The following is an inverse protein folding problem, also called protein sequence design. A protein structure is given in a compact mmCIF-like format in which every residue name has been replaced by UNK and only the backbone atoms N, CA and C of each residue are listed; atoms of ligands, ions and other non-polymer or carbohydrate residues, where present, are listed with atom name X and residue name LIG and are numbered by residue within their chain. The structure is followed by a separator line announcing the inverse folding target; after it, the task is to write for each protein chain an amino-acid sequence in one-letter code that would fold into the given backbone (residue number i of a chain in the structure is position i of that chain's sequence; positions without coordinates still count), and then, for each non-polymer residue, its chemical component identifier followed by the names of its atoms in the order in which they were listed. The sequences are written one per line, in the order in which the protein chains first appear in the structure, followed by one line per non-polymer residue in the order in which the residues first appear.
data_IF_856062600894
#
_entry.id   IF_856062600894
#
_cell.length_a   1.000
_cell.length_b   1.000
_cell.length_c   1.000
_cell.angle_alpha   90.00
_cell.angle_beta   90.00
_cell.angle_gamma   90.00
#
_symmetry.space_group_name_H-M   'P 1'
#
loop_
_entity.id
_entity.type
_entity.pdbx_description
1 polymer ?
#
# COMPACT_ATOMS: atom_id res chain seq x y z
N UNK A 1 -74.90 -61.18 -81.19
CA UNK A 1 -74.40 -61.26 -79.90
C UNK A 1 -73.01 -60.99 -79.61
N UNK A 2 -72.62 -60.10 -78.82
CA UNK A 2 -71.35 -59.20 -78.47
C UNK A 2 -71.02 -59.75 -77.27
N UNK A 3 -70.28 -60.02 -76.64
CA UNK A 3 -69.59 -60.10 -74.89
C UNK A 3 -69.17 -59.13 -74.17
N UNK A 4 -68.35 -60.07 -73.56
CA UNK A 4 -67.85 -58.72 -71.92
C UNK A 4 -66.26 -58.74 -72.08
N UNK A 5 -65.60 -57.62 -71.67
CA UNK A 5 -64.14 -57.97 -72.32
C UNK A 5 -63.42 -59.19 -71.05
N UNK A 6 -64.12 -58.84 -70.00
CA UNK A 6 -63.46 -59.73 -68.83
C UNK A 6 -63.96 -61.06 -68.49
N UNK A 7 -64.85 -61.70 -68.79
CA UNK A 7 -65.18 -62.83 -68.64
C UNK A 7 -66.00 -63.26 -69.87
N UNK A 8 -65.65 -62.71 -70.90
CA UNK A 8 -66.39 -63.08 -72.74
C UNK A 8 -68.28 -63.56 -72.37
N UNK A 9 -68.81 -62.42 -71.22
CA UNK A 9 -70.26 -63.21 -71.38
C UNK A 9 -70.81 -62.96 -71.96
N UNK A 10 -71.87 -63.61 -72.92
CA UNK A 10 -72.38 -63.29 -74.31
C UNK A 10 -73.62 -62.46 -73.49
N UNK A 11 -73.86 -61.42 -74.12
CA UNK A 11 -75.16 -59.96 -73.86
C UNK A 11 -76.39 -60.31 -75.29
N UNK A 12 -77.40 -60.25 -74.90
CA UNK A 12 -78.38 -60.57 -75.46
C UNK A 12 -78.78 -59.34 -76.03
N UNK A 13 -79.22 -58.48 -77.53
CA UNK A 13 -79.24 -57.59 -77.96
C UNK A 13 -80.65 -57.84 -78.53
N UNK A 14 -82.15 -57.11 -78.14
CA UNK A 14 -83.03 -57.88 -78.58
C UNK A 14 -83.76 -57.03 -79.86
N UNK A 15 -82.84 -56.41 -80.19
CA UNK A 15 -83.14 -55.66 -81.83
C UNK A 15 -82.44 -56.04 -82.38
N UNK A 16 -80.83 -56.59 -82.40
CA UNK A 16 -79.67 -56.93 -83.33
C UNK A 16 -79.68 -58.12 -83.28
N UNK A 17 -80.08 -59.59 -82.11
CA UNK A 17 -80.82 -60.82 -82.11
C UNK A 17 -82.16 -61.09 -81.93
N UNK A 18 -82.73 -60.43 -82.66
CA UNK A 18 -84.34 -60.40 -83.14
C UNK A 18 -84.50 -62.23 -83.83
N UNK A 19 -83.96 -62.16 -85.09
CA UNK A 19 -84.43 -63.55 -85.61
C UNK A 19 -83.18 -64.41 -85.15
N UNK A 20 -82.79 -64.77 -83.78
CA UNK A 20 -82.07 -65.53 -83.44
C UNK A 20 -82.67 -66.29 -82.44
N UNK A 21 -82.77 -67.49 -82.38
CA UNK A 21 -83.45 -68.48 -80.94
C UNK A 21 -82.69 -67.84 -79.90
N UNK A 22 -83.50 -67.96 -78.66
CA UNK A 22 -82.91 -67.59 -77.33
C UNK A 22 -82.27 -69.06 -76.75
N UNK A 23 -81.10 -69.29 -76.67
CA UNK A 23 -80.13 -70.72 -76.45
C UNK A 23 -79.99 -70.37 -74.71
N UNK A 24 -80.65 -71.30 -73.82
CA UNK A 24 -80.66 -70.61 -72.74
C UNK A 24 -79.66 -71.32 -72.05
N UNK A 25 -78.52 -72.33 -73.26
CA UNK A 25 -77.10 -72.84 -72.68
C UNK A 25 -75.98 -72.24 -72.56
N UNK A 26 -76.19 -71.60 -73.73
CA UNK A 26 -75.22 -70.50 -74.33
C UNK A 26 -75.44 -68.93 -73.53
N UNK A 27 -76.33 -68.50 -73.44
CA UNK A 27 -76.66 -66.95 -73.21
C UNK A 27 -77.38 -67.00 -71.20
N UNK A 28 -77.17 -68.03 -70.71
CA UNK A 28 -77.71 -68.13 -69.48
C UNK A 28 -76.23 -69.12 -68.40
N UNK A 29 -76.56 -70.55 -68.95
CA UNK A 29 -75.99 -71.49 -68.02
C UNK A 29 -74.61 -71.25 -68.34
N UNK A 30 -73.76 -70.70 -69.66
CA UNK A 30 -72.24 -70.50 -69.74
C UNK A 30 -72.40 -69.47 -69.19
N UNK A 31 -73.01 -68.41 -69.38
CA UNK A 31 -72.32 -66.74 -68.13
C UNK A 31 -72.25 -67.60 -66.77
N UNK A 32 -72.76 -68.34 -66.06
CA UNK A 32 -73.09 -68.55 -65.41
C UNK A 32 -71.83 -69.47 -64.40
N UNK A 33 -71.62 -70.05 -65.60
CA UNK A 33 -70.38 -71.24 -65.11
C UNK A 33 -69.10 -70.46 -65.32
N UNK A 34 -69.02 -69.41 -66.32
CA UNK A 34 -68.17 -68.46 -66.47
C UNK A 34 -67.90 -67.63 -65.12
N UNK A 35 -68.95 -67.11 -64.44
CA UNK A 35 -68.76 -66.43 -63.12
C UNK A 35 -68.60 -67.10 -62.34
N UNK A 36 -68.84 -68.54 -61.77
CA UNK A 36 -68.71 -69.47 -60.74
C UNK A 36 -66.87 -69.38 -60.93
N UNK A 37 -66.97 -69.86 -61.88
CA UNK A 37 -65.37 -70.41 -62.29
C UNK A 37 -64.52 -69.12 -61.53
N UNK A 38 -64.75 -67.72 -62.71
CA UNK A 38 -63.74 -66.82 -61.72
C UNK A 38 -64.16 -66.36 -60.64
N UNK A 39 -65.24 -66.22 -59.79
CA UNK A 39 -65.52 -66.57 -58.17
C UNK A 39 -64.39 -67.34 -57.32
N UNK A 40 -64.56 -68.43 -57.89
CA UNK A 40 -63.70 -69.27 -57.37
C UNK A 40 -62.32 -69.28 -57.55
N UNK A 41 -61.83 -68.63 -58.47
CA UNK A 41 -60.31 -68.09 -58.80
C UNK A 41 -60.19 -66.89 -58.05
N UNK A 42 -61.03 -65.78 -57.59
CA UNK A 42 -60.79 -64.44 -56.59
C UNK A 42 -60.73 -65.21 -55.39
N UNK A 43 -61.91 -65.78 -55.13
CA UNK A 43 -61.81 -66.56 -53.75
C UNK A 43 -60.14 -67.14 -53.13
N UNK A 44 -59.54 -67.44 -54.46
CA UNK A 44 -57.84 -67.92 -54.20
C UNK A 44 -56.93 -67.53 -54.05
N UNK A 45 -57.06 -66.22 -54.64
CA UNK A 45 -55.94 -65.34 -54.47
C UNK A 45 -55.53 -64.12 -53.26
N UNK A 46 -56.26 -64.33 -52.32
CA UNK A 46 -55.76 -63.98 -51.31
C UNK A 46 -57.05 -64.07 -49.77
N UNK A 47 -56.78 -64.70 -48.83
CA UNK A 47 -57.93 -64.99 -48.05
C UNK A 47 -57.45 -64.44 -46.85
N UNK A 48 -58.39 -64.15 -45.79
CA UNK A 48 -58.32 -63.39 -44.36
C UNK A 48 -56.93 -63.62 -43.40
N UNK A 49 -56.66 -65.18 -43.97
CA UNK A 49 -55.36 -65.57 -42.82
C UNK A 49 -54.64 -65.15 -43.76
N UNK A 50 -54.32 -65.18 -44.97
CA UNK A 50 -53.10 -64.95 -45.51
C UNK A 50 -52.70 -63.34 -45.77
N UNK A 51 -53.95 -62.10 -45.52
CA UNK A 51 -53.74 -60.98 -45.65
C UNK A 51 -53.41 -60.78 -43.89
N UNK A 52 -54.23 -61.89 -42.92
CA UNK A 52 -53.26 -61.41 -41.55
C UNK A 52 -52.22 -61.76 -41.28
N UNK A 53 -51.15 -62.95 -42.09
CA UNK A 53 -49.99 -63.51 -42.17
C UNK A 53 -48.93 -62.35 -42.42
N UNK A 54 -49.21 -61.43 -43.67
CA UNK A 54 -48.45 -60.50 -44.03
C UNK A 54 -48.31 -59.09 -43.25
N UNK A 55 -49.66 -58.79 -42.61
CA UNK A 55 -49.52 -58.21 -41.23
C UNK A 55 -48.55 -58.63 -40.26
N UNK A 56 -48.74 -59.54 -39.92
CA UNK A 56 -48.10 -59.69 -38.51
C UNK A 56 -46.26 -60.26 -39.20
N UNK A 57 -46.04 -60.57 -39.92
CA UNK A 57 -44.80 -60.45 -40.67
C UNK A 57 -44.48 -58.99 -40.97
N UNK A 58 -45.23 -57.91 -41.13
CA UNK A 58 -44.70 -56.40 -41.32
C UNK A 58 -44.26 -55.98 -39.86
N UNK A 59 -45.35 -56.36 -38.72
CA UNK A 59 -45.13 -56.16 -37.07
C UNK A 59 -44.07 -56.84 -37.09
N UNK A 60 -43.74 -58.09 -37.20
CA UNK A 60 -42.46 -58.74 -36.47
C UNK A 60 -41.31 -57.36 -37.48
N UNK A 61 -41.17 -57.95 -38.22
CA UNK A 61 -39.91 -56.86 -38.97
C UNK A 61 -39.63 -55.91 -38.18
N UNK A 62 -40.88 -54.85 -38.18
CA UNK A 62 -41.21 -53.83 -38.06
C UNK A 62 -39.89 -53.41 -36.37
N UNK A 63 -40.69 -54.35 -35.91
CA UNK A 63 -40.51 -54.09 -34.12
C UNK A 63 -38.79 -54.40 -34.42
N UNK A 64 -38.28 -55.08 -34.88
CA UNK A 64 -36.98 -56.14 -35.36
C UNK A 64 -35.62 -55.04 -35.64
N UNK A 65 -36.44 -54.28 -36.09
CA UNK A 65 -35.79 -52.70 -37.05
C UNK A 65 -35.64 -51.85 -35.64
N UNK A 66 -36.70 -51.53 -35.07
CA UNK A 66 -37.09 -50.25 -33.69
C UNK A 66 -35.75 -51.12 -32.68
N UNK A 67 -35.21 -52.26 -32.68
CA UNK A 67 -35.00 -52.73 -31.69
C UNK A 67 -33.36 -53.23 -32.12
N UNK A 68 -33.13 -53.21 -32.99
CA UNK A 68 -31.44 -52.90 -33.60
C UNK A 68 -31.22 -51.59 -33.58
N UNK A 69 -32.02 -50.24 -33.65
CA UNK A 69 -31.57 -48.97 -33.84
C UNK A 69 -31.53 -48.28 -32.65
N UNK A 70 -32.75 -48.75 -31.61
CA UNK A 70 -32.57 -48.54 -30.26
C UNK A 70 -31.03 -48.79 -29.69
N UNK A 71 -30.34 -50.30 -30.00
CA UNK A 71 -29.65 -50.59 -29.59
C UNK A 71 -28.66 -50.13 -30.24
N UNK A 72 -28.37 -49.44 -30.94
CA UNK A 72 -27.19 -49.00 -32.00
C UNK A 72 -27.28 -47.38 -31.66
N UNK A 73 -28.14 -46.71 -31.12
CA UNK A 73 -28.13 -45.50 -30.85
C UNK A 73 -27.70 -44.95 -29.61
N UNK A 74 -27.35 -45.45 -28.79
CA UNK A 74 -26.95 -44.80 -27.21
C UNK A 74 -26.17 -45.96 -26.49
N UNK A 75 -25.86 -46.87 -26.48
CA UNK A 75 -25.12 -47.86 -24.86
C UNK A 75 -23.80 -47.55 -25.96
N UNK A 76 -23.10 -47.01 -24.63
CA UNK A 76 -21.38 -46.76 -24.96
C UNK A 76 -20.87 -48.19 -24.86
N UNK A 77 -20.14 -48.28 -25.99
CA UNK A 77 -19.79 -49.86 -25.98
C UNK A 77 -18.36 -50.06 -25.40
N UNK A 78 -17.15 -48.88 -24.76
CA UNK A 78 -16.30 -48.90 -24.00
C UNK A 78 -16.10 -47.83 -23.31
N UNK A 79 -15.96 -47.67 -21.89
CA UNK A 79 -15.09 -46.57 -21.33
C UNK A 79 -14.34 -46.97 -20.34
N UNK A 80 -12.84 -46.77 -20.51
CA UNK A 80 -11.76 -46.78 -18.98
C UNK A 80 -12.02 -48.24 -18.98
N UNK A 81 -11.23 -49.15 -20.12
CA UNK A 81 -11.43 -50.55 -20.16
C UNK A 81 -12.51 -51.44 -19.60
N UNK A 82 -13.63 -51.08 -19.59
CA UNK A 82 -14.68 -51.48 -19.30
C UNK A 82 -15.43 -51.54 -21.13
N UNK A 83 -16.18 -53.22 -21.68
CA UNK A 83 -16.38 -53.14 -22.47
C UNK A 83 -17.57 -53.79 -22.51
N UNK A 84 -19.08 -53.67 -23.44
CA UNK A 84 -20.20 -53.72 -23.28
C UNK A 84 -21.10 -52.86 -22.86
N UNK A 85 -22.08 -53.47 -22.39
CA UNK A 85 -23.07 -52.15 -21.50
C UNK A 85 -22.63 -51.89 -20.62
N UNK A 86 -21.93 -50.86 -20.79
CA UNK A 86 -21.23 -49.76 -19.76
C UNK A 86 -22.30 -48.53 -19.17
N UNK A 87 -22.13 -49.01 -17.81
CA UNK A 87 -23.00 -47.80 -17.26
C UNK A 87 -21.79 -46.97 -16.86
N UNK A 88 -22.13 -45.85 -16.74
CA UNK A 88 -21.35 -44.93 -16.23
C UNK A 88 -21.63 -44.35 -14.91
N UNK A 89 -20.75 -44.11 -14.03
CA UNK A 89 -20.57 -43.46 -12.75
C UNK A 89 -19.59 -42.08 -13.10
N UNK A 90 -19.86 -41.78 -11.68
CA UNK A 90 -19.35 -40.00 -11.63
C UNK A 90 -17.76 -40.61 -11.83
N UNK A 91 -16.91 -41.34 -11.33
CA UNK A 91 -15.96 -41.71 -11.30
C UNK A 91 -15.47 -42.54 -12.53
N UNK A 92 -16.40 -43.08 -13.57
CA UNK A 92 -15.72 -43.49 -15.09
C UNK A 92 -15.91 -42.19 -15.82
N UNK A 93 -16.31 -41.05 -15.79
CA UNK A 93 -15.50 -40.04 -16.27
C UNK A 93 -14.88 -38.91 -15.72
N UNK A 94 -14.09 -39.66 -14.36
CA UNK A 94 -13.16 -38.54 -13.41
C UNK A 94 -14.21 -36.97 -13.21
N UNK A 95 -15.28 -37.19 -12.98
CA UNK A 95 -16.03 -35.93 -12.22
C UNK A 95 -15.39 -35.74 -10.71
N UNK A 96 -15.35 -34.41 -10.34
CA UNK A 96 -14.58 -34.29 -9.42
C UNK A 96 -15.86 -34.23 -8.25
N UNK A 97 -15.14 -34.66 -7.13
CA UNK A 97 -16.33 -34.97 -6.04
C UNK A 97 -16.69 -34.19 -5.31
N UNK A 98 -18.32 -34.01 -4.77
CA UNK A 98 -18.88 -32.90 -3.63
C UNK A 98 -17.45 -32.35 -3.03
N UNK A 99 -16.84 -33.61 -2.58
CA UNK A 99 -15.49 -33.29 -1.27
C UNK A 99 -14.56 -32.75 -1.96
N UNK A 100 -13.88 -33.40 -2.67
CA UNK A 100 -12.81 -32.67 -3.87
C UNK A 100 -13.19 -31.42 -4.14
N UNK A 101 -14.31 -30.97 -4.48
CA UNK A 101 -14.39 -29.81 -4.90
C UNK A 101 -14.66 -28.62 -3.49
N UNK A 102 -15.22 -28.94 -2.30
CA UNK A 102 -14.98 -28.52 -1.47
C UNK A 102 -13.50 -28.03 -0.59
N UNK A 103 -12.92 -29.25 -0.68
CA UNK A 103 -11.33 -28.93 -0.17
C UNK A 103 -10.53 -27.85 -1.16
N UNK A 104 -10.94 -28.11 -2.54
CA UNK A 104 -10.46 -27.00 -3.59
C UNK A 104 -10.74 -25.47 -3.16
N UNK A 105 -12.34 -25.25 -3.01
CA UNK A 105 -12.95 -24.00 -2.41
C UNK A 105 -11.90 -23.61 -1.15
N UNK A 106 -12.00 -24.26 0.06
CA UNK A 106 -11.47 -24.45 1.51
C UNK A 106 -10.09 -23.83 1.63
N UNK A 107 -9.21 -24.51 0.15
CA UNK A 107 -7.70 -24.06 -0.18
C UNK A 107 -7.53 -23.30 -0.56
N UNK A 108 -8.17 -22.38 -1.69
CA UNK A 108 -8.71 -21.22 -2.44
C UNK A 108 -9.15 -20.34 -1.47
N UNK A 109 -9.54 -20.21 -0.13
CA UNK A 109 -10.25 -19.17 0.61
C UNK A 109 -8.71 -18.75 1.81
N UNK A 110 -8.46 -20.29 2.19
CA UNK A 110 -7.08 -20.04 2.88
C UNK A 110 -5.78 -19.57 2.43
N UNK A 111 -5.84 -19.75 0.57
CA UNK A 111 -4.56 -18.78 0.35
C UNK A 111 -4.92 -17.50 0.24
N UNK A 112 -6.11 -17.24 -0.15
CA UNK A 112 -7.41 -15.64 -0.21
C UNK A 112 -6.47 -14.86 1.76
N UNK A 113 -7.04 -15.92 2.09
CA UNK A 113 -6.41 -15.38 3.93
C UNK A 113 -4.93 -15.25 4.02
N UNK A 114 -4.49 -15.61 3.39
CA UNK A 114 -2.79 -15.89 3.56
C UNK A 114 -1.75 -14.70 2.68
N UNK A 115 -2.41 -14.17 2.08
CA UNK A 115 -2.28 -13.12 1.07
C UNK A 115 -3.15 -11.58 1.28
N UNK A 116 -3.99 -11.70 1.95
CA UNK A 116 -4.36 -10.65 2.44
C UNK A 116 -3.63 -10.09 3.95
N UNK A 117 -3.74 -8.57 3.60
CA UNK A 117 -3.52 -7.91 5.26
C UNK A 117 -4.51 -7.54 6.38
N UNK A 118 -4.23 -7.94 7.57
CA UNK A 118 -4.75 -7.98 8.56
C UNK A 118 -5.82 -6.71 8.61
N UNK A 119 -7.00 -7.10 8.75
CA UNK A 119 -8.63 -6.07 8.75
C UNK A 119 -8.68 -5.61 10.00
N UNK A 120 -8.33 -6.45 11.22
CA UNK A 120 -8.84 -5.99 12.61
C UNK A 120 -7.79 -6.51 13.42
N UNK A 121 -6.35 -5.99 13.40
CA UNK A 121 -5.46 -5.87 13.82
C UNK A 121 -4.84 -7.11 13.81
N UNK A 122 -3.49 -7.11 14.29
CA UNK A 122 -2.45 -8.08 13.31
C UNK A 122 -1.11 -7.78 13.11
N UNK A 123 -0.18 -8.65 12.84
CA UNK A 123 1.77 -8.22 13.10
C UNK A 123 1.44 -8.56 11.05
N UNK A 124 2.11 -7.15 11.11
CA UNK A 124 2.80 -7.65 9.26
C UNK A 124 4.37 -7.18 9.83
N UNK A 125 4.81 -8.51 9.25
CA UNK A 125 6.49 -8.91 9.00
C UNK A 125 6.94 -8.47 7.73
N UNK A 126 8.07 -7.76 7.92
CA UNK A 126 8.85 -7.48 6.47
C UNK A 126 8.69 -6.18 6.45
N UNK A 127 9.02 -5.98 5.63
CA UNK A 127 9.96 -4.12 4.97
C UNK A 127 8.21 -4.02 4.44
N UNK A 128 7.72 -3.03 4.55
CA UNK A 128 6.65 -2.84 3.71
C UNK A 128 7.08 -1.35 3.08
N UNK A 129 6.87 -1.50 1.89
CA UNK A 129 6.58 -0.35 0.36
C UNK A 129 5.78 0.78 0.46
N UNK A 130 5.76 1.51 0.86
CA UNK A 130 4.62 2.53 0.80
C UNK A 130 4.40 3.68 0.07
N UNK A 131 4.32 3.57 -0.98
CA UNK A 131 4.86 4.47 -2.32
C UNK A 131 3.89 6.10 -2.06
N UNK A 132 3.01 6.07 -1.14
CA UNK A 132 2.48 7.48 -0.62
C UNK A 132 2.53 7.74 0.72
N UNK A 133 1.62 8.36 1.68
CA UNK A 133 1.65 8.45 2.75
C UNK A 133 1.18 7.17 3.74
N UNK A 134 2.47 7.30 4.51
CA UNK A 134 1.77 6.33 6.09
C UNK A 134 1.01 6.89 6.94
N UNK A 135 -0.57 7.13 7.03
CA UNK A 135 -1.73 7.66 8.24
C UNK A 135 -1.45 6.32 8.73
N UNK A 136 -1.01 6.76 10.07
CA UNK A 136 -1.16 4.99 11.16
C UNK A 136 -1.84 6.22 12.49
N UNK A 137 -3.35 5.63 12.60
CA UNK A 137 -4.64 5.93 13.12
C UNK A 137 -5.09 7.60 13.01
N UNK A 138 -4.89 8.31 11.56
CA UNK A 138 -5.28 9.16 11.65
C UNK A 138 -3.97 10.37 11.96
N UNK A 139 -2.71 10.02 11.99
CA UNK A 139 -1.81 10.69 12.22
C UNK A 139 -1.20 10.03 10.93
N UNK A 140 -0.56 11.64 10.76
CA UNK A 140 0.48 11.80 9.28
C UNK A 140 2.04 11.31 10.13
N UNK A 141 2.56 10.44 10.03
CA UNK A 141 3.76 10.03 10.47
C UNK A 141 4.80 10.83 9.94
N UNK A 142 4.96 11.20 8.54
CA UNK A 142 5.99 11.73 7.44
C UNK A 142 5.87 12.88 7.83
N UNK A 143 4.53 14.11 7.94
CA UNK A 143 4.40 15.25 8.54
C UNK A 143 5.24 15.75 10.24
N UNK A 144 4.71 14.81 10.67
CA UNK A 144 5.06 14.66 12.17
C UNK A 144 6.91 14.48 12.53
N UNK A 145 7.52 13.61 11.80
CA UNK A 145 9.04 13.45 11.22
C UNK A 145 9.63 14.84 10.87
N UNK A 146 8.98 15.07 10.00
CA UNK A 146 9.66 16.23 8.88
C UNK A 146 9.51 17.34 9.99
N UNK A 147 8.10 17.97 10.70
CA UNK A 147 7.92 18.78 11.65
C UNK A 147 9.24 19.01 13.06
N UNK A 148 9.28 17.66 13.47
CA UNK A 148 10.68 17.85 13.90
C UNK A 148 11.89 17.72 13.73
N UNK A 149 12.32 17.23 12.38
CA UNK A 149 13.27 17.51 11.42
C UNK A 149 13.92 19.71 11.36
N UNK A 150 12.24 20.29 11.12
CA UNK A 150 12.54 21.65 10.89
C UNK A 150 12.81 22.18 12.52
N UNK A 151 11.95 21.76 13.84
CA UNK A 151 12.70 22.45 15.02
C UNK A 151 13.62 22.36 15.30
N UNK A 152 14.58 21.02 15.39
CA UNK A 152 16.22 21.25 15.10
C UNK A 152 16.79 22.06 14.34
N UNK A 153 16.19 22.50 12.99
CA UNK A 153 17.15 23.30 12.08
C UNK A 153 16.73 24.68 12.96
N UNK A 154 15.32 25.24 13.48
CA UNK A 154 15.33 26.16 13.86
C UNK A 154 16.14 26.76 15.21
N UNK A 155 16.01 25.71 16.08
CA UNK A 155 16.72 25.62 17.66
C UNK A 155 17.84 26.10 16.68
N UNK A 156 18.82 25.47 15.63
CA UNK A 156 20.46 25.42 15.16
C UNK A 156 20.25 26.80 15.22
N UNK A 157 19.55 27.44 13.93
CA UNK A 157 19.37 28.92 13.59
C UNK A 157 19.18 29.76 15.10
N UNK A 158 18.64 29.51 15.80
CA UNK A 158 18.44 30.45 17.12
C UNK A 158 20.04 30.55 17.83
N UNK A 159 20.63 29.14 18.15
CA UNK A 159 21.88 29.28 18.82
C UNK A 159 22.99 30.20 17.94
N UNK A 160 23.10 29.81 16.69
CA UNK A 160 24.14 31.07 15.83
C UNK A 160 23.74 32.12 15.97
N UNK A 161 22.44 33.04 15.88
CA UNK A 161 21.86 33.89 15.98
C UNK A 161 21.91 34.49 17.75
N UNK A 162 21.81 33.57 18.49
CA UNK A 162 22.38 34.32 19.95
C UNK A 162 24.03 34.25 20.14
N UNK A 163 24.77 33.36 19.44
CA UNK A 163 26.30 33.67 19.13
C UNK A 163 26.65 34.84 18.60
N UNK A 164 25.65 35.15 17.39
CA UNK A 164 26.28 36.17 16.69
C UNK A 164 26.50 37.41 17.53
N UNK A 165 25.38 37.52 18.18
CA UNK A 165 24.69 38.61 18.84
C UNK A 165 25.64 39.26 20.13
N UNK A 166 25.93 37.79 20.68
CA UNK A 166 27.07 38.31 22.01
C UNK A 166 28.64 38.59 21.15
N UNK A 167 28.73 38.63 19.55
CA UNK A 167 30.04 39.59 19.13
C UNK A 167 30.93 37.82 18.88
N UNK A 168 30.16 36.52 18.54
CA UNK A 168 30.92 35.53 17.87
C UNK A 168 30.77 35.40 16.46
N UNK A 169 31.09 34.86 15.76
CA UNK A 169 31.00 34.36 14.43
C UNK A 169 30.57 33.02 14.60
N UNK A 170 29.15 32.71 13.99
CA UNK A 170 28.76 31.18 13.69
C UNK A 170 27.92 31.43 12.53
N UNK A 171 27.56 30.07 12.03
CA UNK A 171 27.20 29.78 10.75
C UNK A 171 26.24 28.58 11.01
N UNK A 172 25.13 28.30 10.50
CA UNK A 172 24.33 26.90 10.44
C UNK A 172 24.91 26.30 9.98
N UNK A 173 25.84 25.95 9.55
CA UNK A 173 26.63 25.21 8.05
C UNK A 173 27.81 24.37 9.82
N UNK A 174 27.83 25.02 11.02
CA UNK A 174 28.79 25.07 12.01
C UNK A 174 27.97 23.51 12.22
N UNK A 175 29.20 22.54 12.85
CA UNK A 175 28.57 21.05 13.59
C UNK A 175 28.46 21.61 14.83
N UNK A 176 27.57 20.88 15.80
CA UNK A 176 27.46 21.15 17.08
C UNK A 176 28.29 20.91 18.06
N UNK A 177 29.26 20.69 18.01
CA UNK A 177 30.47 20.55 18.04
C UNK A 177 31.55 21.91 18.55
N UNK A 178 31.27 22.57 17.39
CA UNK A 178 31.83 24.00 16.95
C UNK A 178 31.08 24.53 17.56
N UNK A 179 29.72 24.87 17.80
CA UNK A 179 28.82 25.85 17.95
C UNK A 179 29.01 25.42 19.55
N UNK A 180 29.12 24.24 20.30
CA UNK A 180 29.38 24.39 22.01
C UNK A 180 30.55 25.17 21.60
N UNK A 181 32.00 24.75 21.31
CA UNK A 181 33.00 25.34 21.61
C UNK A 181 32.95 27.25 21.14
N UNK A 182 32.35 27.67 20.26
CA UNK A 182 31.86 28.68 19.95
C UNK A 182 30.83 29.53 21.15
N UNK A 183 30.10 28.62 21.81
CA UNK A 183 29.48 29.41 23.17
C UNK A 183 30.59 29.38 23.95
N UNK A 184 31.19 28.68 24.35
CA UNK A 184 32.19 29.14 25.53
C UNK A 184 33.30 30.14 25.21
N UNK A 185 33.74 30.36 23.57
CA UNK A 185 34.09 31.75 23.09
C UNK A 185 33.40 32.81 23.74
N UNK A 186 32.29 32.69 23.32
CA UNK A 186 31.05 34.31 23.49
C UNK A 186 31.16 34.29 24.83
N UNK A 187 31.39 33.05 25.70
CA UNK A 187 30.86 33.48 27.43
C UNK A 187 31.79 35.24 28.01
N UNK A 188 31.41 35.08 29.37
CA UNK A 188 31.60 36.60 29.71
C UNK A 188 32.99 36.88 29.62
N UNK A 189 33.47 38.25 28.81
CA UNK A 189 35.15 38.39 28.96
C UNK A 189 35.56 39.11 30.17
N UNK A 190 36.44 38.26 30.56
CA UNK A 190 37.23 38.96 31.82
C UNK A 190 38.41 38.82 32.03
N UNK A 191 39.62 39.41 32.49
CA UNK A 191 40.86 39.45 32.53
C UNK A 191 40.82 39.59 34.08
N UNK A 192 42.07 39.01 34.25
CA UNK A 192 42.59 39.53 35.82
C UNK A 192 44.29 39.57 35.59
N UNK A 193 45.08 40.52 36.80
CA UNK A 193 46.57 40.74 36.26
C UNK A 193 46.95 41.12 38.07
N UNK A 194 48.09 41.14 37.75
CA UNK A 194 48.57 42.63 38.99
C UNK A 194 48.95 43.66 38.28
N UNK A 195 49.46 44.81 38.98
CA UNK A 195 50.27 45.97 37.92
C UNK A 195 50.90 46.27 39.97
N UNK A 196 52.23 46.99 39.37
CA UNK A 196 52.98 48.13 40.25
C UNK A 196 53.03 49.07 39.89
N UNK A 197 52.56 49.91 40.71
CA UNK A 197 52.22 51.48 40.46
C UNK A 197 54.13 52.28 41.50
N UNK A 198 54.76 52.58 40.85
CA UNK A 198 56.31 52.81 41.03
C UNK A 198 55.96 54.40 41.05
N UNK A 199 55.58 54.83 40.70
CA UNK A 199 55.37 56.46 40.57
C UNK A 199 53.94 57.01 40.49
N UNK A 200 53.79 58.09 40.52
CA UNK A 200 52.31 59.40 40.03
C UNK A 200 51.45 59.13 38.71
N UNK A 201 52.40 58.53 38.06
CA UNK A 201 51.56 58.01 36.72
C UNK A 201 50.92 56.93 36.54
N UNK A 202 50.74 55.82 37.79
CA UNK A 202 49.35 54.96 37.06
C UNK A 202 49.87 53.91 36.84
N UNK A 203 48.83 52.81 35.72
CA UNK A 203 49.19 52.03 35.08
C UNK A 203 48.34 51.76 34.22
N UNK A 204 48.94 51.34 32.89
CA UNK A 204 48.41 51.04 31.95
C UNK A 204 47.80 49.39 31.79
N UNK A 205 46.69 48.54 31.79
CA UNK A 205 46.43 47.31 31.00
C UNK A 205 45.96 47.70 29.08
N UNK A 206 46.97 46.88 28.47
CA UNK A 206 46.57 46.66 27.08
C UNK A 206 46.70 44.63 26.94
N UNK A 207 45.57 45.33 25.42
CA UNK A 207 45.88 43.62 25.00
C UNK A 207 44.85 42.87 25.60
N UNK A 208 43.89 43.63 26.01
CA UNK A 208 42.57 43.05 26.42
C UNK A 208 41.38 42.70 24.86
N UNK A 209 41.20 41.43 24.76
CA UNK A 209 40.32 41.26 23.20
C UNK A 209 38.45 42.04 23.73
N UNK A 210 38.89 42.87 24.77
CA UNK A 210 37.72 43.53 24.38
C UNK A 210 37.71 44.81 25.79
N UNK A 211 36.78 45.72 25.60
CA UNK A 211 36.64 46.93 26.00
C UNK A 211 35.76 46.43 27.43
N UNK A 212 36.43 46.99 28.66
CA UNK A 212 36.19 46.76 29.84
C UNK A 212 34.88 47.51 30.07
N UNK A 213 33.81 46.95 30.84
CA UNK A 213 32.81 48.09 31.04
C UNK A 213 32.95 47.78 33.02
N UNK A 214 33.89 46.89 33.52
CA UNK A 214 33.20 46.79 35.01
C UNK A 214 35.08 46.88 34.91
N UNK A 215 35.64 47.43 35.88
CA UNK A 215 37.12 47.18 36.50
C UNK A 215 37.00 47.67 38.10
N UNK A 216 37.77 46.56 38.72
CA UNK A 216 38.19 46.55 39.95
C UNK A 216 39.27 46.10 40.53
N UNK A 217 40.06 47.40 40.89
CA UNK A 217 41.59 47.71 41.83
C UNK A 217 41.33 46.87 43.15
N UNK A 218 42.21 46.02 44.02
CA UNK A 218 42.38 46.15 45.18
C UNK A 218 44.10 45.96 45.43
N UNK A 219 44.21 46.78 45.93
CA UNK A 219 45.31 47.00 46.68
C UNK A 219 46.02 45.25 47.19
N UNK A 220 47.06 45.02 46.90
CA UNK A 220 47.95 43.76 47.20
C UNK A 220 49.63 44.22 48.27
N UNK A 221 49.50 43.42 49.13
CA UNK A 221 50.80 43.90 50.00
C UNK A 221 50.87 44.11 51.29
N UNK A 222 51.99 44.37 52.18
CA UNK A 222 51.90 44.34 53.60
C UNK A 222 51.94 45.97 54.36
N UNK A 223 50.69 46.66 53.44
CA UNK A 223 50.16 47.88 54.09
C UNK A 223 49.25 47.76 55.34
N UNK A 224 49.99 47.56 56.71
CA UNK A 224 49.05 47.08 57.63
C UNK A 224 47.73 47.97 58.30
N UNK A 225 48.18 49.05 57.81
CA UNK A 225 47.15 50.31 57.93
C UNK A 225 46.27 51.06 56.16
N UNK A 226 46.81 50.63 55.05
CA UNK A 226 46.21 50.98 54.31
C UNK A 226 45.58 49.94 53.53
N UNK A 227 43.91 50.62 53.38
CA UNK A 227 43.29 49.51 52.23
C UNK A 227 42.63 50.77 51.13
N UNK A 228 43.07 49.84 49.94
CA UNK A 228 42.00 50.74 48.96
C UNK A 228 41.56 50.54 47.83
N UNK A 229 40.58 50.28 47.56
CA UNK A 229 39.31 49.68 46.24
C UNK A 229 39.25 50.69 45.40
N UNK A 230 39.10 50.57 44.18
CA UNK A 230 38.68 51.45 42.83
C UNK A 230 37.88 50.40 42.38
N UNK A 231 37.00 50.95 41.61
CA UNK A 231 35.79 50.41 41.05
C UNK A 231 35.49 51.61 39.90
N UNK A 232 35.54 50.75 38.92
CA UNK A 232 35.11 51.79 37.83
C UNK A 232 33.77 50.75 37.32
N UNK A 233 32.53 51.24 36.89
CA UNK A 233 31.69 50.68 36.26
C UNK A 233 30.69 51.49 35.18
N UNK A 234 30.78 51.60 33.83
CA UNK A 234 30.64 51.82 33.03
C UNK A 234 28.49 52.11 32.87
N UNK A 235 27.74 51.21 33.54
CA UNK A 235 26.51 50.60 33.60
C UNK A 235 25.65 51.66 34.65
N UNK A 236 26.49 51.78 36.02
CA UNK A 236 26.34 52.90 36.70
C UNK A 236 26.99 54.38 36.43
N UNK A 237 27.82 54.35 35.76
CA UNK A 237 28.60 55.82 35.72
C UNK A 237 29.31 56.08 36.85
N UNK A 238 30.17 54.26 37.31
CA UNK A 238 30.60 54.69 38.54
C UNK A 238 32.47 54.92 38.00
N UNK A 239 33.82 55.94 38.61
CA UNK A 239 34.68 56.14 38.38
C UNK A 239 35.00 56.43 39.71
N UNK A 240 35.33 55.55 40.77
CA UNK A 240 35.76 55.97 41.89
C UNK A 240 37.07 55.35 42.15
N UNK A 241 37.68 55.78 43.15
CA UNK A 241 39.13 55.39 44.05
C UNK A 241 38.80 56.03 45.09
N UNK A 242 38.53 54.80 46.63
CA UNK A 242 38.51 55.10 47.55
C UNK A 242 39.85 54.66 48.15
N UNK A 243 40.72 55.50 48.89
CA UNK A 243 42.00 55.43 49.97
C UNK A 243 41.73 55.51 51.12
N UNK A 244 42.33 54.71 51.89
CA UNK A 244 42.48 54.76 53.61
C UNK A 244 43.61 54.95 53.99
N UNK A 245 44.03 55.80 54.33
CA UNK A 245 46.01 55.56 55.35
C UNK A 245 45.48 55.82 56.72
N UNK A 246 45.33 54.45 56.98
CA UNK A 246 44.61 54.84 58.77
C UNK A 246 44.09 55.84 59.59
N UNK A 247 44.30 57.07 58.98
CA UNK A 247 43.46 58.02 59.91
C UNK A 247 43.34 59.25 58.63
N UNK A 248 43.50 59.37 57.43
CA UNK A 248 42.57 60.07 56.33
C UNK A 248 41.89 58.97 55.19
N UNK A 249 40.65 59.47 55.15
CA UNK A 249 40.54 58.81 53.55
C UNK A 249 40.33 60.05 52.57
N UNK A 250 40.52 59.23 51.06
CA UNK A 250 40.60 59.78 50.23
C UNK A 250 39.68 59.15 48.61
N UNK A 251 39.17 60.25 48.42
CA UNK A 251 38.12 59.87 47.34
C UNK A 251 38.89 61.00 45.94
N UNK A 252 39.06 59.87 45.03
CA UNK A 252 39.51 60.41 43.44
C UNK A 252 38.66 60.41 42.70
N UNK A 253 38.21 61.18 41.92
CA UNK A 253 36.83 60.63 40.72
C UNK A 253 38.01 60.57 38.96
N UNK A 254 37.21 59.73 38.40
CA UNK A 254 37.77 59.52 36.80
C UNK A 254 39.34 58.85 36.94
N UNK A 255 39.70 58.13 37.88
CA UNK A 255 40.53 57.49 37.45
C UNK A 255 41.22 56.58 36.97
N UNK A 256 39.74 56.06 36.24
CA UNK A 256 39.71 55.31 34.68
C UNK A 256 39.48 55.87 33.42
N UNK A 257 40.61 55.18 32.19
CA UNK A 257 40.14 55.53 31.22
C UNK A 257 39.87 54.13 30.37
N UNK A 258 38.85 54.10 30.34
CA UNK A 258 38.58 52.44 29.28
C UNK A 258 39.14 52.93 27.57
N UNK A 259 39.81 51.73 27.64
CA UNK A 259 40.57 51.79 25.68
C UNK A 259 39.75 50.55 25.00
N UNK A 260 39.84 50.76 23.65
CA UNK A 260 39.24 49.36 23.18
C UNK A 260 39.57 48.38 23.67
N UNK A 261 40.79 48.03 24.05
CA UNK A 261 41.56 46.72 24.32
C UNK A 261 42.27 46.96 25.77
N UNK A 262 41.84 47.95 26.54
CA UNK A 262 42.45 47.99 28.18
C UNK A 262 41.47 48.95 28.33
N UNK A 263 42.11 49.42 29.73
CA UNK A 263 42.04 50.50 30.70
C UNK A 263 43.29 51.20 30.77
N UNK A 264 43.23 52.43 31.54
CA UNK A 264 44.41 53.24 31.83
C UNK A 264 44.12 53.33 33.57
N UNK A 265 44.38 53.67 34.66
CA UNK A 265 44.39 53.94 35.97
C UNK A 265 45.14 54.94 36.15
N UNK A 266 44.60 55.92 36.61
CA UNK A 266 45.31 57.44 36.67
C UNK A 266 45.23 57.74 38.02
N UNK A 267 46.45 57.35 39.50
CA UNK A 267 46.14 57.55 40.69
C UNK A 267 46.44 58.94 41.57
N UNK A 268 46.39 60.03 40.39
CA UNK A 268 46.61 61.22 40.34
C UNK A 268 47.96 61.83 41.97
N UNK A 269 48.19 62.99 42.42
CA UNK A 269 49.28 63.46 42.95
C UNK A 269 49.19 63.18 44.52
N UNK A 270 50.09 62.34 45.19
CA UNK A 270 49.80 62.00 46.50
C UNK A 270 50.10 60.34 46.89
N UNK A 271 50.66 59.06 45.98
CA UNK A 271 50.12 57.84 46.35
C UNK A 271 51.66 56.78 46.46
N UNK A 272 51.97 56.44 47.53
CA UNK A 272 52.92 55.78 47.28
C UNK A 272 53.08 54.59 46.46
N UNK A 273 54.27 53.83 46.11
CA UNK A 273 54.21 52.64 45.73
C UNK A 273 53.32 51.46 46.14
N UNK A 274 52.12 51.19 45.40
CA UNK A 274 51.31 49.76 45.54
C UNK A 274 51.21 48.63 44.92
N UNK A 275 51.13 47.98 44.85
CA UNK A 275 50.38 46.42 44.09
C UNK A 275 49.29 46.84 44.11
N UNK A 276 49.04 46.35 43.00
CA UNK A 276 47.44 46.11 42.49
C UNK A 276 47.10 44.66 42.17
N UNK A 277 45.74 44.36 42.41
CA UNK A 277 45.57 42.88 41.86
C UNK A 277 44.38 43.70 41.13
N UNK A 278 43.89 43.55 39.38
CA UNK A 278 43.18 44.08 39.03
C UNK A 278 42.13 43.16 38.73
N UNK A 279 40.74 43.32 38.01
CA UNK A 279 39.53 42.54 37.79
C UNK A 279 39.11 43.20 36.59
N UNK A 280 39.27 42.89 35.47
CA UNK A 280 38.55 43.81 34.34
C UNK A 280 37.59 42.51 33.48
N UNK A 281 35.90 43.15 33.35
CA UNK A 281 34.68 42.66 32.48
C UNK A 281 34.52 43.57 31.83
N UNK A 282 34.00 43.00 30.28
CA UNK A 282 33.64 43.70 29.44
C UNK A 282 31.99 43.05 28.70
#
# INVERSE_FOLDING_TARGET
MAETDNLKLYKADPVADSDKTFNIDTMLNGNWDKIDSKAAEWDGKETPEGAQAKANEALAAAKEYANDKVADAGQVKSVNNKTGDVVLTAADVGAETPTGAQEKASQAEANAKNASLPRSGGTVSGNLAVTNILTVQGRDVLSEIDSAKQAGVDAKQQIVDAINAMGGSASTNDSWATLSAKIKQVGMKWAKGTATVTDFSGFDVTGLTFQPNLIILKVIGNYSSRRCLAVYSQEINLNWYHARDGTTSYFVENVYTPTQNGFKFDIGTNIYKFEFEWFAAG
#
